data_IF_925472849035
#
_entry.id   IF_925472849035
#
_cell.length_a   1.000
_cell.length_b   1.000
_cell.length_c   1.000
_cell.angle_alpha   90.00
_cell.angle_beta   90.00
_cell.angle_gamma   90.00
#
_symmetry.space_group_name_H-M   'P 1'
#
loop_
_entity.id
_entity.type
_entity.pdbx_description
1 polymer ?
#
# COMPACT_ATOMS: atom_id res chain seq x y z
N UNK A 1 -30.84 -39.73 31.14
CA UNK A 1 -29.31 -38.77 31.71
C UNK A 1 -28.47 -40.04 31.50
N UNK A 2 -26.80 -39.22 31.79
CA UNK A 2 -25.42 -39.75 31.46
C UNK A 2 -25.26 -39.56 30.11
N UNK A 3 -24.33 -38.70 29.94
CA UNK A 3 -23.13 -38.01 29.96
C UNK A 3 -22.55 -38.94 29.22
N UNK A 4 -21.57 -38.61 28.02
CA UNK A 4 -21.42 -37.66 27.47
C UNK A 4 -19.39 -38.40 27.57
N UNK A 5 -18.64 -38.97 26.25
CA UNK A 5 -17.61 -38.97 25.93
C UNK A 5 -17.38 -38.69 24.79
N UNK A 6 -17.15 -37.85 24.42
CA UNK A 6 -15.96 -36.58 24.24
C UNK A 6 -14.95 -37.52 23.01
N UNK A 7 -15.41 -36.84 21.96
CA UNK A 7 -14.68 -36.75 20.69
C UNK A 7 -13.46 -35.63 20.79
N UNK A 8 -12.66 -36.19 21.12
CA UNK A 8 -11.45 -34.69 21.33
C UNK A 8 -10.12 -35.95 21.73
N UNK A 9 -9.24 -36.49 20.24
CA UNK A 9 -7.56 -36.26 20.60
C UNK A 9 -7.18 -37.00 19.43
N UNK A 10 -7.80 -36.32 18.18
CA UNK A 10 -6.79 -36.66 16.74
C UNK A 10 -6.35 -35.12 16.78
N UNK A 11 -5.70 -34.81 17.70
CA UNK A 11 -4.68 -33.32 18.09
C UNK A 11 -3.31 -33.80 17.04
N UNK A 12 -3.17 -33.88 15.77
CA UNK A 12 -2.53 -33.45 14.82
C UNK A 12 -1.81 -32.07 15.54
N UNK A 13 -0.84 -31.70 16.17
CA UNK A 13 -0.46 -30.38 16.00
C UNK A 13 -0.23 -30.08 14.85
N UNK A 14 -1.47 -29.09 14.33
CA UNK A 14 -1.12 -28.14 13.49
C UNK A 14 -0.14 -26.60 13.77
N UNK A 15 0.63 -27.54 13.93
CA UNK A 15 2.02 -26.26 13.90
C UNK A 15 1.69 -25.66 12.87
N UNK A 16 0.56 -25.01 12.67
CA UNK A 16 1.03 -23.62 11.49
C UNK A 16 2.30 -22.99 12.21
N UNK A 17 3.49 -23.53 11.69
CA UNK A 17 4.61 -22.52 12.31
C UNK A 17 4.24 -21.66 11.07
N UNK A 18 3.60 -20.02 11.58
CA UNK A 18 3.79 -18.69 11.16
C UNK A 18 4.87 -18.52 9.93
N UNK A 19 5.11 -18.99 8.93
CA UNK A 19 5.97 -18.81 7.76
C UNK A 19 6.51 -17.77 7.71
N UNK A 20 7.28 -17.67 8.59
CA UNK A 20 8.00 -16.04 9.05
C UNK A 20 9.51 -16.16 9.02
N UNK A 21 10.37 -15.62 8.08
CA UNK A 21 11.30 -15.74 7.87
C UNK A 21 11.86 -14.30 7.80
N UNK A 22 12.61 -14.11 8.83
CA UNK A 22 13.74 -12.43 8.94
C UNK A 22 13.59 -12.18 7.95
N UNK A 23 13.81 -10.58 7.35
CA UNK A 23 13.95 -10.39 6.47
C UNK A 23 13.21 -10.61 5.21
N UNK A 24 12.69 -11.35 4.57
CA UNK A 24 11.92 -11.78 3.80
C UNK A 24 10.48 -10.39 3.24
N UNK A 25 10.69 -9.92 2.33
CA UNK A 25 10.00 -8.86 1.96
C UNK A 25 8.45 -9.72 1.29
N UNK A 26 7.30 -9.56 1.55
CA UNK A 26 6.03 -10.02 1.35
C UNK A 26 5.20 -8.50 1.10
N UNK A 27 3.81 -9.04 0.56
CA UNK A 27 2.55 -8.12 -0.26
C UNK A 27 2.17 -8.03 1.07
N UNK A 28 1.40 -7.58 1.67
CA UNK A 28 0.77 -7.41 2.89
C UNK A 28 -0.80 -7.04 2.54
N UNK A 29 -1.10 -6.01 1.65
CA UNK A 29 -2.58 -5.85 1.17
C UNK A 29 -2.28 -5.27 -0.15
N UNK A 30 -3.60 -5.27 -0.91
CA UNK A 30 -3.89 -4.19 -2.35
C UNK A 30 -5.06 -3.54 -2.02
N UNK A 31 -4.53 -2.59 -3.20
CA UNK A 31 -5.81 -1.31 -3.37
C UNK A 31 -5.79 -1.42 -4.38
N UNK A 32 -7.10 -1.56 -5.07
CA UNK A 32 -7.80 -1.04 -6.38
C UNK A 32 -8.13 0.46 -6.40
N UNK A 33 -7.28 0.92 -7.08
CA UNK A 33 -7.67 2.62 -7.41
C UNK A 33 -8.31 3.16 -8.72
N UNK A 34 -9.02 4.13 -8.44
CA UNK A 34 -9.40 4.50 -9.39
C UNK A 34 -9.20 5.91 -9.57
N UNK A 35 -8.93 6.08 -11.02
CA UNK A 35 -8.06 7.49 -11.50
C UNK A 35 -8.77 8.47 -11.61
N UNK A 36 -8.56 9.53 -10.33
CA UNK A 36 -9.44 10.94 -10.27
C UNK A 36 -8.69 11.34 -10.86
N UNK A 37 -7.46 11.86 -11.74
CA UNK A 37 -6.83 12.93 -12.43
C UNK A 37 -5.49 12.18 -12.93
N UNK A 38 -5.07 12.26 -14.24
CA UNK A 38 -3.96 11.45 -15.20
C UNK A 38 -3.70 13.29 -15.81
N UNK A 39 -2.43 13.18 -16.48
CA UNK A 39 -1.83 14.57 -16.96
C UNK A 39 -0.53 13.68 -17.44
N UNK A 40 -0.32 14.57 -18.81
CA UNK A 40 1.30 14.26 -19.13
C UNK A 40 1.65 12.31 -19.52
N UNK A 41 2.62 11.94 -19.34
CA UNK A 41 2.69 11.20 -19.46
C UNK A 41 1.87 9.53 -18.89
N UNK A 42 0.99 10.19 -18.06
CA UNK A 42 -0.35 9.06 -17.34
C UNK A 42 -1.54 9.52 -17.96
N UNK A 43 -1.86 10.61 -18.86
CA UNK A 43 -2.93 11.02 -19.65
C UNK A 43 -3.82 9.60 -20.13
N UNK A 44 -3.14 8.24 -20.88
CA UNK A 44 -3.92 7.43 -20.97
C UNK A 44 -4.15 6.00 -20.24
N UNK A 45 -3.33 6.30 -18.93
CA UNK A 45 -4.05 4.92 -18.23
C UNK A 45 -4.98 4.88 -17.63
N UNK A 46 -5.49 3.37 -17.74
CA UNK A 46 -6.93 3.05 -17.64
C UNK A 46 -6.80 2.07 -16.16
N UNK A 47 -6.10 1.54 -16.02
CA UNK A 47 -5.73 0.82 -14.49
C UNK A 47 -4.75 1.00 -13.50
N UNK A 48 -5.20 1.12 -12.47
CA UNK A 48 -4.06 1.29 -11.71
C UNK A 48 -4.23 0.06 -10.17
N UNK A 49 -3.77 -0.56 -10.11
CA UNK A 49 -3.66 -1.50 -8.64
C UNK A 49 -2.24 -1.00 -7.83
N UNK A 50 -2.41 -0.83 -6.38
CA UNK A 50 -1.29 -0.72 -5.22
C UNK A 50 -1.01 -1.49 -4.16
N UNK A 51 0.17 -2.36 -4.35
CA UNK A 51 0.33 -3.40 -3.43
C UNK A 51 1.24 -2.74 -2.37
N UNK A 52 1.25 -2.96 -0.91
CA UNK A 52 2.10 -2.75 -0.10
C UNK A 52 2.93 -3.86 0.74
N UNK A 53 4.02 -3.88 0.70
CA UNK A 53 4.91 -4.44 1.34
C UNK A 53 5.22 -4.25 2.48
N UNK A 54 5.87 -5.47 3.52
CA UNK A 54 6.33 -5.19 4.67
C UNK A 54 7.59 -6.58 4.25
N UNK A 55 8.51 -6.53 5.34
CA UNK A 55 9.55 -7.16 5.64
C UNK A 55 9.22 -7.79 7.04
N UNK A 56 9.38 -9.20 6.82
CA UNK A 56 9.38 -10.38 7.71
C UNK A 56 10.34 -9.69 9.34
N UNK A 57 9.53 -9.47 10.33
CA UNK A 57 10.32 -8.74 11.89
C UNK A 57 10.14 -7.25 11.67
N UNK A 58 9.65 -6.42 10.32
CA UNK A 58 9.36 -4.83 10.48
C UNK A 58 8.14 -4.78 10.95
N UNK A 59 7.98 -3.42 11.39
CA UNK A 59 6.52 -3.19 11.98
C UNK A 59 5.68 -2.61 11.05
N UNK A 60 6.62 -1.61 9.84
CA UNK A 60 6.16 -0.85 9.06
C UNK A 60 5.65 -1.18 7.92
N UNK A 61 5.19 -0.66 6.93
CA UNK A 61 4.99 -0.84 5.51
C UNK A 61 6.88 -0.56 5.19
N UNK A 62 7.63 -1.77 4.24
CA UNK A 62 8.65 -1.37 3.78
C UNK A 62 8.65 -0.92 1.88
N UNK A 63 7.68 -1.21 1.49
CA UNK A 63 7.48 -0.80 -0.01
C UNK A 63 6.38 -0.30 -0.20
N UNK A 64 6.08 -0.20 -1.87
CA UNK A 64 4.85 -0.17 -2.12
C UNK A 64 5.12 -0.43 -4.03
N UNK A 65 4.21 -1.39 -4.06
CA UNK A 65 4.12 -1.24 -5.88
C UNK A 65 3.17 -0.89 -6.67
N UNK A 66 3.13 -0.03 -7.61
CA UNK A 66 2.12 0.42 -7.95
C UNK A 66 2.11 -0.02 -9.67
N UNK A 67 1.04 -0.71 -9.91
CA UNK A 67 0.49 -1.01 -11.24
C UNK A 67 0.04 -0.36 -11.95
N UNK A 68 0.49 0.00 -13.21
CA UNK A 68 -0.60 1.46 -14.17
C UNK A 68 -0.53 0.29 -15.73
N UNK A 69 -1.83 0.05 -16.16
CA UNK A 69 -2.04 -1.14 -17.51
C UNK A 69 -0.98 -2.44 -17.34
N UNK A 70 -0.70 -2.62 -16.18
CA UNK A 70 0.20 -4.20 -16.42
C UNK A 70 1.44 -3.66 -15.73
N UNK A 71 1.75 -2.53 -16.15
CA UNK A 71 3.45 -2.43 -15.81
C UNK A 71 3.67 -1.65 -14.64
N UNK A 72 4.42 -2.03 -13.53
CA UNK A 72 5.05 -2.21 -12.16
C UNK A 72 6.27 -1.69 -12.09
N UNK A 73 5.91 -0.41 -11.36
CA UNK A 73 6.49 0.53 -10.86
C UNK A 73 6.36 0.16 -9.03
N UNK A 74 7.92 -0.12 -8.77
CA UNK A 74 8.33 -0.53 -7.20
C UNK A 74 9.05 0.59 -6.66
N UNK A 75 8.60 0.86 -5.59
CA UNK A 75 9.13 1.84 -4.30
C UNK A 75 9.56 1.46 -3.17
N UNK A 76 10.38 1.62 -2.80
CA UNK A 76 10.77 1.99 -1.09
C UNK A 76 10.54 2.74 0.02
N UNK A 77 9.74 2.68 0.67
CA UNK A 77 9.40 3.87 2.14
C UNK A 77 10.52 4.15 2.55
N UNK A 78 10.84 5.50 2.39
CA UNK A 78 11.96 6.19 3.46
C UNK A 78 11.63 6.41 4.94
N UNK A 79 10.10 5.95 4.64
CA UNK A 79 9.14 6.31 6.49
C UNK A 79 8.36 6.91 6.23
N UNK A 80 7.19 6.16 7.30
CA UNK A 80 5.88 6.38 7.64
C UNK A 80 5.58 7.72 8.49
N UNK A 81 5.61 9.30 7.83
CA UNK A 81 5.36 10.13 8.97
C UNK A 81 3.55 9.75 9.48
N UNK A 82 3.74 9.69 10.59
CA UNK A 82 2.50 9.51 10.97
C UNK A 82 1.57 10.62 11.77
N UNK A 83 0.73 11.50 10.77
CA UNK A 83 0.29 13.02 11.74
C UNK A 83 -0.81 12.63 11.86
N UNK A 84 -1.26 13.57 12.57
CA UNK A 84 -3.11 13.23 13.24
C UNK A 84 -3.04 13.13 14.69
N UNK A 85 -3.77 13.91 15.22
CA UNK A 85 -4.66 13.75 16.99
C UNK A 85 -5.78 12.99 16.63
N UNK A 86 -6.37 12.79 15.14
CA UNK A 86 -7.37 11.75 14.46
C UNK A 86 -6.63 11.51 13.14
N UNK A 87 -6.12 10.18 13.61
CA UNK A 87 -5.81 9.49 12.58
C UNK A 87 -4.17 9.51 11.83
N UNK A 88 -3.98 8.50 10.87
CA UNK A 88 -2.70 8.07 10.61
C UNK A 88 -2.68 8.75 9.13
N UNK A 89 -2.24 9.97 9.17
CA UNK A 89 -1.57 9.94 7.32
C UNK A 89 -0.16 9.82 7.42
N UNK A 90 -0.27 8.15 6.79
CA UNK A 90 1.15 7.72 6.22
C UNK A 90 1.62 8.82 4.93
N UNK A 91 2.50 8.91 5.17
CA UNK A 91 3.06 9.94 3.85
C UNK A 91 4.33 8.78 3.50
N UNK A 92 4.51 8.09 2.50
CA UNK A 92 5.78 7.22 2.35
C UNK A 92 5.86 8.55 1.40
N UNK A 93 7.47 8.91 1.66
CA UNK A 93 7.82 9.24 0.27
C UNK A 93 9.10 8.36 0.01
N UNK A 94 8.66 8.08 -1.60
CA UNK A 94 9.15 7.11 -2.15
C UNK A 94 10.30 7.76 -3.56
N UNK A 95 11.91 7.27 -3.60
CA UNK A 95 12.79 7.84 -4.13
C UNK A 95 12.53 7.48 -5.63
N UNK A 96 12.43 8.26 -6.61
CA UNK A 96 13.47 8.33 -7.98
C UNK A 96 13.77 7.13 -8.17
N UNK A 97 12.54 6.31 -9.05
CA UNK A 97 13.44 5.86 -10.39
C UNK A 97 13.19 6.40 -11.22
N UNK A 98 14.80 6.66 -11.17
CA UNK A 98 14.85 7.50 -13.13
C UNK A 98 14.53 6.34 -13.96
N UNK A 99 13.55 6.13 -14.41
CA UNK A 99 13.07 5.41 -15.44
C UNK A 99 13.42 5.92 -16.96
N UNK A 100 15.05 5.75 -17.31
CA UNK A 100 14.99 6.36 -18.39
C UNK A 100 15.29 8.10 -18.04
N UNK A 101 14.72 8.72 -18.42
CA UNK A 101 14.95 10.24 -18.30
C UNK A 101 13.81 10.80 -17.18
N UNK A 102 13.37 10.10 -16.54
CA UNK A 102 13.06 10.77 -15.52
C UNK A 102 12.73 10.44 -14.35
N UNK A 103 12.72 11.34 -13.05
CA UNK A 103 12.30 11.45 -11.97
C UNK A 103 10.76 11.25 -11.40
N UNK A 104 10.54 9.83 -11.01
CA UNK A 104 9.31 9.48 -10.44
C UNK A 104 9.01 9.38 -8.80
N UNK A 105 8.00 10.02 -8.27
CA UNK A 105 8.18 10.22 -6.71
C UNK A 105 5.94 8.90 -6.43
N UNK A 106 5.91 8.71 -5.65
CA UNK A 106 5.23 8.16 -5.16
C UNK A 106 4.78 8.77 -3.94
N UNK A 107 3.41 9.12 -3.58
CA UNK A 107 2.92 9.77 -2.25
C UNK A 107 1.33 8.41 -1.71
N UNK A 108 1.39 8.00 -1.14
CA UNK A 108 0.53 7.47 -0.38
C UNK A 108 0.05 8.22 0.47
N UNK A 109 -1.15 8.63 0.62
CA UNK A 109 -2.03 8.97 2.20
C UNK A 109 -3.05 8.67 2.11
N UNK A 110 -3.12 7.76 3.66
CA UNK A 110 -4.52 7.28 4.40
C UNK A 110 -4.93 8.22 4.98
N UNK A 111 -6.22 8.03 4.62
CA UNK A 111 -7.16 9.18 5.79
C UNK A 111 -8.35 8.31 6.53
N UNK A 112 -7.84 6.81 6.37
CA UNK A 112 -8.86 6.27 7.13
C UNK A 112 -9.03 6.65 8.62
N UNK A 113 -8.08 7.39 9.70
CA UNK A 113 -8.59 8.22 10.61
C UNK A 113 -8.61 9.43 10.82
N UNK A 114 -8.24 10.32 9.76
CA UNK A 114 -8.56 11.47 9.37
C UNK A 114 -9.85 12.55 9.88
N UNK A 115 -11.04 11.77 9.74
CA UNK A 115 -11.82 12.41 10.78
C UNK A 115 -12.24 11.70 12.04
N UNK A 116 -12.35 12.51 12.47
CA UNK A 116 -12.37 12.32 14.15
C UNK A 116 -13.86 11.82 14.43
N UNK A 117 -14.22 11.62 13.19
CA UNK A 117 -16.12 11.29 13.56
C UNK A 117 -16.01 9.53 12.46
N UNK A 118 -16.67 8.76 13.07
CA UNK A 118 -16.39 7.32 12.35
C UNK A 118 -17.42 7.49 11.11
N UNK A 119 -16.60 8.20 9.87
CA UNK A 119 -16.55 7.65 8.91
C UNK A 119 -16.39 6.54 7.94
N UNK A 120 -17.22 5.63 7.64
CA UNK A 120 -16.70 4.53 7.06
C UNK A 120 -16.12 4.33 6.11
N UNK A 121 -15.38 5.60 5.45
CA UNK A 121 -15.27 5.50 4.01
C UNK A 121 -13.62 5.61 3.94
N UNK A 122 -13.25 4.62 4.13
CA UNK A 122 -11.56 4.12 4.24
C UNK A 122 -11.08 4.67 2.92
N UNK A 123 -10.81 6.29 2.81
CA UNK A 123 -10.24 6.97 1.35
C UNK A 123 -8.54 6.57 1.55
N UNK A 124 -8.03 6.36 0.65
CA UNK A 124 -6.72 6.22 0.43
C UNK A 124 -6.47 6.77 -0.89
N UNK A 125 -5.89 7.90 -0.66
CA UNK A 125 -5.28 9.22 -1.83
C UNK A 125 -3.82 8.71 -2.65
N UNK A 126 -3.58 9.00 -3.53
CA UNK A 126 -2.31 7.78 -3.93
C UNK A 126 -1.76 9.04 -5.09
N UNK A 127 -0.68 9.96 -4.91
CA UNK A 127 0.23 11.07 -5.76
C UNK A 127 1.52 10.36 -6.55
N UNK A 128 1.47 10.18 -7.85
CA UNK A 128 2.58 9.90 -8.47
C UNK A 128 3.04 11.23 -8.74
N UNK A 129 4.11 11.89 -9.46
CA UNK A 129 4.63 12.73 -9.88
C UNK A 129 5.50 12.14 -10.12
N UNK A 130 5.80 12.53 -11.96
CA UNK A 130 7.31 12.28 -12.48
C UNK A 130 7.17 13.56 -13.20
N UNK A 131 8.69 14.18 -13.07
CA UNK A 131 9.48 14.99 -13.40
C UNK A 131 10.33 14.63 -14.82
N UNK A 132 10.26 15.04 -15.74
CA UNK A 132 11.39 14.98 -16.97
C UNK A 132 12.70 15.50 -16.77
N UNK A 133 13.76 15.10 -16.81
CA UNK A 133 15.12 15.18 -16.44
C UNK A 133 15.25 16.22 -17.99
N UNK A 134 15.43 15.78 -19.00
CA UNK A 134 15.27 16.28 -20.63
C UNK A 134 14.42 17.72 -20.30
N UNK A 135 13.41 18.43 -19.83
CA UNK A 135 12.40 19.54 -20.26
C UNK A 135 12.13 19.88 -18.78
N UNK A 136 12.13 19.35 -17.85
CA UNK A 136 10.78 19.41 -16.52
C UNK A 136 10.28 19.37 -16.48
N UNK A 137 9.49 18.82 -17.66
CA UNK A 137 8.26 18.90 -17.85
C UNK A 137 7.71 17.85 -16.25
N UNK A 138 6.04 18.34 -15.93
CA UNK A 138 5.59 17.62 -14.70
C UNK A 138 4.41 16.71 -15.07
N UNK A 139 4.44 15.46 -15.12
CA UNK A 139 3.57 14.60 -15.27
C UNK A 139 2.87 14.19 -13.46
N UNK A 140 1.29 13.86 -13.75
CA UNK A 140 0.70 14.04 -12.62
C UNK A 140 -0.58 12.84 -12.37
N UNK A 141 0.06 11.38 -11.73
CA UNK A 141 -1.31 10.76 -11.53
C UNK A 141 -1.99 10.67 -9.86
N UNK A 142 -3.57 11.15 -10.24
CA UNK A 142 -3.93 11.07 -9.12
C UNK A 142 -5.55 10.04 -8.87
N UNK A 143 -4.60 8.80 -7.94
CA UNK A 143 -5.83 7.93 -7.72
C UNK A 143 -6.37 7.87 -6.02
N UNK A 144 -7.42 7.28 -6.35
CA UNK A 144 -8.53 7.06 -4.87
C UNK A 144 -8.98 5.69 -5.02
N UNK A 145 -8.84 5.38 -3.66
CA UNK A 145 -9.47 3.91 -3.66
C UNK A 145 -9.85 3.65 -2.16
N UNK A 146 -10.37 2.15 -1.66
CA UNK A 146 -10.47 1.82 -0.56
C UNK A 146 -9.53 0.72 -0.21
N UNK A 147 -8.45 0.91 0.47
CA UNK A 147 -7.64 -0.36 0.52
C UNK A 147 -8.54 -2.35 1.25
N UNK A 148 -7.39 -3.02 1.23
CA UNK A 148 -8.10 -4.04 1.51
C UNK A 148 -7.63 -4.03 3.21
N UNK A 149 -8.54 -4.42 4.04
CA UNK A 149 -8.47 -4.12 5.32
C UNK A 149 -7.02 -4.41 5.79
N UNK A 150 -5.72 -5.21 5.13
CA UNK A 150 -4.42 -5.18 5.97
C UNK A 150 -3.44 -4.76 5.78
N UNK A 151 -3.76 -3.40 4.72
CA UNK A 151 -2.86 -2.47 4.92
C UNK A 151 -3.01 -1.46 5.66
N UNK A 152 -4.44 -1.56 6.36
CA UNK A 152 -5.00 -0.20 7.20
C UNK A 152 -4.49 -1.13 8.39
N UNK A 153 -3.82 -1.93 9.33
CA UNK A 153 -3.39 -2.27 10.99
C UNK A 153 -2.21 -2.62 10.82
N UNK A 154 -1.25 -2.04 10.26
CA UNK A 154 -0.02 -2.25 10.47
C UNK A 154 0.52 -1.09 11.37
#
# INVERSE_FOLDING_TARGET
MKALLLLVAALLPFTASADFRPGRVRTAGKAELQIISATGVFAGVAQANLSAQVTDGERDFTGYSLTLDGKALSFRARGINRRGQCGITQEAFLNEITTGDAQVNLTVKDFTGATCEIVVNHIWQVTVTSVSIQDGSVSTLVLGGNPEYFMMTL
#
